data_IF_124484576084
#
_entry.id   IF_124484576084
#
_cell.length_a   1.000
_cell.length_b   1.000
_cell.length_c   1.000
_cell.angle_alpha   90.00
_cell.angle_beta   90.00
_cell.angle_gamma   90.00
#
_symmetry.space_group_name_H-M   'P 1'
#
loop_
_entity.id
_entity.type
_entity.pdbx_description
1 polymer ?
#
# COMPACT_ATOMS: atom_id res chain seq x y z
N UNK A 1 20.67 58.89 -29.37
CA UNK A 1 19.38 57.96 -28.14
C UNK A 1 19.14 56.49 -28.73
N UNK A 2 20.12 56.03 -28.67
CA UNK A 2 20.22 54.40 -28.66
C UNK A 2 20.95 53.56 -27.50
N UNK A 3 21.32 54.35 -26.53
CA UNK A 3 21.48 53.33 -25.36
C UNK A 3 20.39 53.46 -24.38
N UNK A 4 19.39 53.67 -24.13
CA UNK A 4 18.28 54.00 -23.30
C UNK A 4 17.59 52.25 -23.95
N UNK A 5 17.01 52.20 -24.88
CA UNK A 5 16.33 51.53 -25.02
C UNK A 5 17.19 49.91 -25.07
N UNK A 6 18.07 49.72 -25.85
CA UNK A 6 19.26 48.77 -25.45
C UNK A 6 19.36 48.22 -23.70
N UNK A 7 19.07 48.65 -23.19
CA UNK A 7 19.22 48.97 -21.48
C UNK A 7 17.59 48.18 -21.08
N UNK A 8 16.50 48.94 -21.58
CA UNK A 8 15.33 48.61 -21.44
C UNK A 8 14.91 46.89 -21.25
N UNK A 9 15.46 46.34 -22.59
CA UNK A 9 14.83 45.14 -23.57
C UNK A 9 15.28 44.64 -22.72
N UNK A 10 16.87 44.46 -22.33
CA UNK A 10 17.52 43.48 -21.58
C UNK A 10 17.26 43.30 -20.17
N UNK A 11 16.42 44.17 -19.80
CA UNK A 11 16.48 44.13 -18.12
C UNK A 11 14.40 43.34 -18.48
N UNK A 12 13.43 43.82 -19.17
CA UNK A 12 12.52 43.12 -19.43
C UNK A 12 12.26 41.69 -20.16
N UNK A 13 13.73 41.67 -20.74
CA UNK A 13 13.64 40.02 -21.29
C UNK A 13 14.54 39.01 -20.14
N UNK A 14 15.08 40.06 -19.20
CA UNK A 14 15.58 39.07 -18.01
C UNK A 14 14.15 38.51 -17.14
N UNK A 15 13.36 39.95 -16.91
CA UNK A 15 12.70 39.79 -16.06
C UNK A 15 11.60 38.08 -16.20
N UNK A 16 11.19 38.68 -18.01
CA UNK A 16 10.97 37.48 -18.26
C UNK A 16 10.97 36.29 -17.70
N UNK A 17 12.35 36.01 -18.55
CA UNK A 17 12.96 34.55 -18.02
C UNK A 17 13.10 34.20 -16.48
N UNK A 18 13.50 35.10 -16.20
CA UNK A 18 13.24 34.58 -14.08
C UNK A 18 11.81 34.20 -13.74
N UNK A 19 10.77 35.04 -14.84
CA UNK A 19 9.31 34.33 -13.87
C UNK A 19 9.00 33.15 -14.58
N UNK A 20 9.30 32.64 -16.11
CA UNK A 20 9.26 30.87 -16.41
C UNK A 20 10.35 30.63 -16.01
N UNK A 21 11.38 31.00 -14.94
CA UNK A 21 12.64 29.87 -14.26
C UNK A 21 11.60 29.26 -12.80
N UNK A 22 10.98 30.61 -12.36
CA UNK A 22 10.28 30.29 -11.43
C UNK A 22 8.88 29.88 -11.03
N UNK A 23 8.35 29.83 -12.68
CA UNK A 23 7.34 29.12 -12.61
C UNK A 23 7.25 27.77 -12.87
N UNK A 24 8.62 27.44 -13.65
CA UNK A 24 9.07 26.00 -13.77
C UNK A 24 9.06 25.31 -12.20
N UNK A 25 10.23 25.91 -11.40
CA UNK A 25 10.35 25.66 -10.29
C UNK A 25 9.18 25.36 -9.56
N UNK A 26 8.16 26.10 -9.10
CA UNK A 26 6.91 25.70 -8.63
C UNK A 26 6.24 24.55 -8.97
N UNK A 27 6.17 24.41 -10.67
CA UNK A 27 5.52 23.31 -11.28
C UNK A 27 6.66 21.76 -10.87
N UNK A 28 7.75 22.04 -10.59
CA UNK A 28 8.91 20.75 -10.43
C UNK A 28 8.61 20.90 -8.58
N UNK A 29 8.52 21.90 -7.89
CA UNK A 29 8.17 21.50 -6.33
C UNK A 29 6.37 20.88 -6.05
N UNK A 30 5.85 21.21 -6.64
CA UNK A 30 4.23 20.40 -6.86
C UNK A 30 4.29 19.34 -7.38
N UNK A 31 5.27 18.54 -8.11
CA UNK A 31 5.17 17.38 -8.75
C UNK A 31 6.11 16.54 -7.54
N UNK A 32 7.47 17.10 -7.53
CA UNK A 32 7.83 15.95 -6.14
C UNK A 32 6.95 16.20 -5.04
N UNK A 33 6.35 17.22 -4.40
CA UNK A 33 5.19 16.65 -3.18
C UNK A 33 3.99 16.29 -3.44
N UNK A 34 3.54 16.11 -5.05
CA UNK A 34 2.78 15.16 -5.58
C UNK A 34 2.90 13.50 -5.29
N UNK A 35 4.42 13.23 -6.22
CA UNK A 35 5.03 12.10 -6.31
C UNK A 35 5.39 11.87 -4.45
N UNK A 36 6.06 12.74 -3.30
CA UNK A 36 6.41 12.31 -2.38
C UNK A 36 4.64 11.87 -1.31
N UNK A 37 3.66 12.80 -1.84
CA UNK A 37 2.14 12.11 -1.73
C UNK A 37 1.80 10.88 -2.44
N UNK A 38 2.35 10.10 -3.04
CA UNK A 38 2.40 9.17 -3.85
C UNK A 38 2.68 7.71 -3.37
N UNK A 39 4.22 8.70 -2.71
CA UNK A 39 5.36 7.71 -2.20
C UNK A 39 4.66 6.78 -0.50
N UNK A 40 4.01 8.29 -0.30
CA UNK A 40 3.64 8.20 1.67
C UNK A 40 2.02 8.69 1.26
N UNK A 41 1.18 8.75 0.29
CA UNK A 41 -0.44 8.39 0.72
C UNK A 41 -0.69 7.11 1.40
N UNK A 42 -1.77 7.31 1.77
CA UNK A 42 -2.61 6.07 3.01
C UNK A 42 -1.80 4.76 2.14
N UNK A 43 -1.61 3.96 2.24
CA UNK A 43 -0.94 3.08 1.76
C UNK A 43 -1.98 2.27 1.25
N UNK A 44 -2.27 1.48 -0.19
CA UNK A 44 -2.47 0.14 -0.77
C UNK A 44 -2.84 -0.58 0.34
N UNK A 45 -1.35 -0.83 1.57
CA UNK A 45 -1.62 -1.69 2.67
C UNK A 45 -2.68 -1.42 3.35
N UNK A 46 -3.40 -0.96 3.45
CA UNK A 46 -4.92 -0.94 4.33
C UNK A 46 -5.84 -1.70 4.16
N UNK A 47 -5.78 -2.19 3.33
CA UNK A 47 -6.74 -3.47 2.35
C UNK A 47 -5.93 -4.00 1.79
N UNK A 48 -6.17 -6.07 2.13
CA UNK A 48 -5.19 -6.72 1.24
C UNK A 48 -7.34 -7.54 0.95
N UNK A 49 -6.06 -7.70 -0.75
CA UNK A 49 -7.85 -8.22 -1.33
C UNK A 49 -7.33 -9.65 -1.97
N UNK A 50 -8.32 -10.60 -1.61
CA UNK A 50 -8.38 -12.05 -1.77
C UNK A 50 -9.08 -12.48 -2.88
N UNK A 51 -8.96 -13.59 -3.73
CA UNK A 51 -9.83 -14.10 -4.30
C UNK A 51 -10.91 -13.13 -5.23
N UNK A 52 -10.24 -12.35 -6.35
CA UNK A 52 -10.95 -10.96 -6.86
C UNK A 52 -11.89 -10.18 -6.32
N UNK A 53 -11.43 -9.98 -4.78
CA UNK A 53 -11.84 -9.16 -4.09
C UNK A 53 -13.15 -9.75 -3.32
N UNK A 54 -13.51 -10.94 -3.14
CA UNK A 54 -14.05 -11.25 -2.68
C UNK A 54 -14.10 -11.61 -0.81
N UNK A 55 -12.47 -11.57 -0.57
CA UNK A 55 -12.15 -11.26 0.74
C UNK A 55 -11.37 -10.34 0.69
N UNK A 56 -11.93 -9.34 2.22
CA UNK A 56 -10.51 -8.17 1.97
C UNK A 56 -10.12 -8.68 3.69
N UNK A 57 -8.40 -8.11 4.28
CA UNK A 57 -7.90 -7.66 5.47
C UNK A 57 -8.22 -6.15 5.52
N UNK A 58 -8.93 -5.86 6.33
CA UNK A 58 -9.36 -4.24 6.27
C UNK A 58 -8.81 -3.58 7.86
N UNK A 59 -8.70 -2.61 7.78
CA UNK A 59 -8.15 -1.95 9.50
C UNK A 59 -9.40 -1.73 10.03
N UNK A 60 -9.16 -2.00 10.99
CA UNK A 60 -10.03 -2.07 12.38
C UNK A 60 -9.43 -0.79 13.19
N UNK A 61 -10.21 -0.48 14.22
CA UNK A 61 -10.00 0.74 15.23
C UNK A 61 -8.17 0.38 16.08
N UNK A 62 -8.03 -0.84 16.29
CA UNK A 62 -6.88 -1.83 17.04
C UNK A 62 -6.31 -2.61 16.29
N UNK A 63 -7.00 -3.16 15.56
CA UNK A 63 -6.09 -4.18 14.48
C UNK A 63 -6.60 -4.24 13.25
N UNK A 64 -6.19 -5.09 12.41
CA UNK A 64 -6.70 -5.63 11.37
C UNK A 64 -7.21 -7.19 11.03
N UNK A 65 -8.41 -6.91 10.08
CA UNK A 65 -9.19 -7.96 10.62
C UNK A 65 -9.78 -8.41 9.15
N UNK A 66 -9.82 -9.98 8.63
CA UNK A 66 -10.31 -10.30 7.74
C UNK A 66 -11.99 -10.64 7.62
N UNK A 67 -12.50 -9.86 6.70
CA UNK A 67 -13.70 -9.93 6.17
C UNK A 67 -14.56 -10.53 4.55
N UNK A 68 -15.34 -11.15 4.81
CA UNK A 68 -16.15 -11.03 3.43
C UNK A 68 -16.57 -10.08 2.89
N UNK A 69 -16.84 -9.71 1.77
CA UNK A 69 -17.24 -8.51 0.84
C UNK A 69 -18.60 -8.19 1.59
N UNK A 70 -19.17 -8.98 1.73
CA UNK A 70 -20.86 -8.50 2.91
C UNK A 70 -20.44 -8.11 4.65
N UNK A 71 -19.18 -8.35 4.76
CA UNK A 71 -18.24 -7.79 6.04
C UNK A 71 -18.85 -8.68 7.18
N UNK A 72 -18.96 -9.80 6.69
CA UNK A 72 -18.98 -10.60 7.78
C UNK A 72 -17.42 -11.06 8.26
N UNK A 73 -17.18 -10.87 9.34
CA UNK A 73 -16.07 -11.54 10.40
C UNK A 73 -15.66 -12.85 9.94
N UNK A 74 -14.62 -12.82 9.62
CA UNK A 74 -13.82 -14.37 9.29
C UNK A 74 -13.24 -14.59 10.53
N UNK A 75 -12.19 -13.67 10.72
CA UNK A 75 -11.05 -13.19 11.36
C UNK A 75 -10.63 -12.09 11.94
N UNK A 76 -10.52 -12.40 13.50
CA UNK A 76 -10.35 -11.05 14.27
C UNK A 76 -9.24 -11.27 14.40
N UNK A 77 -8.19 -9.90 14.30
CA UNK A 77 -6.31 -9.77 14.74
C UNK A 77 -5.68 -10.43 14.14
N UNK A 78 -5.93 -10.60 12.44
CA UNK A 78 -5.34 -10.80 12.09
C UNK A 78 -3.29 -10.26 11.67
N UNK A 79 -2.63 -11.52 12.21
CA UNK A 79 -1.41 -11.31 12.69
C UNK A 79 -0.31 -11.04 10.87
N UNK A 80 -0.34 -11.71 10.34
CA UNK A 80 0.44 -12.09 9.12
C UNK A 80 -0.67 -12.67 7.81
N UNK A 81 -0.23 -12.56 6.95
CA UNK A 81 -0.18 -13.48 5.26
C UNK A 81 0.40 -13.88 4.53
N UNK A 82 0.20 -14.72 3.81
CA UNK A 82 0.79 -15.26 2.70
C UNK A 82 0.22 -15.46 1.63
N UNK A 83 0.61 -14.80 0.26
CA UNK A 83 -0.37 -14.69 -0.46
C UNK A 83 0.19 -15.64 -2.25
N UNK A 84 -0.59 -16.96 -2.33
CA UNK A 84 0.01 -17.59 -3.14
C UNK A 84 -1.02 -17.79 -4.52
N UNK A 85 -0.37 -18.62 -5.17
CA UNK A 85 -1.07 -18.74 -6.67
C UNK A 85 -2.52 -19.63 -6.52
N UNK A 86 -2.70 -19.98 -5.85
CA UNK A 86 -3.65 -21.70 -5.35
C UNK A 86 -4.31 -21.29 -4.04
N UNK A 87 -3.68 -20.79 -3.38
CA UNK A 87 -4.27 -20.75 -1.92
C UNK A 87 -3.67 -19.76 -1.68
N UNK A 88 -4.30 -18.70 -0.55
CA UNK A 88 -3.84 -17.40 0.31
C UNK A 88 -4.32 -18.05 1.91
N UNK A 89 -2.78 -17.89 2.96
CA UNK A 89 -3.39 -17.91 4.37
C UNK A 89 -3.04 -16.71 5.14
N UNK A 90 -3.78 -16.77 5.94
CA UNK A 90 -4.19 -15.43 6.85
C UNK A 90 -3.75 -16.22 8.30
N UNK A 91 -3.78 -15.22 9.01
CA UNK A 91 -2.97 -16.23 10.19
C UNK A 91 -3.62 -15.08 11.57
N UNK A 92 -4.05 -15.48 12.73
CA UNK A 92 -3.72 -14.53 13.76
C UNK A 92 -2.95 -15.33 15.18
N UNK A 93 -3.24 -15.12 16.15
CA UNK A 93 -2.49 -15.75 17.13
C UNK A 93 -3.04 -17.44 17.46
N UNK A 94 -3.83 -17.75 17.01
CA UNK A 94 -4.76 -19.19 17.46
C UNK A 94 -5.30 -19.96 16.43
N UNK A 95 -5.62 -19.02 14.93
CA UNK A 95 -6.26 -19.31 13.90
C UNK A 95 -5.89 -19.82 12.32
N UNK A 96 -5.99 -20.16 11.84
CA UNK A 96 -5.35 -20.20 10.27
C UNK A 96 -6.54 -20.28 9.46
N UNK A 97 -6.72 -19.17 8.42
CA UNK A 97 -7.78 -19.37 7.43
C UNK A 97 -7.34 -19.72 5.89
N UNK A 98 -7.53 -20.11 5.33
CA UNK A 98 -7.28 -20.71 4.44
C UNK A 98 -7.94 -20.35 2.78
N UNK A 99 -7.93 -19.19 1.98
CA UNK A 99 -8.42 -18.66 0.73
C UNK A 99 -8.10 -19.72 -0.68
N UNK A 100 -9.11 -20.40 -0.97
CA UNK A 100 -9.18 -20.94 -2.42
C UNK A 100 -8.86 -19.73 -2.99
N UNK A 101 -8.13 -19.90 -4.09
CA UNK A 101 -7.70 -18.47 -4.93
C UNK A 101 -8.50 -18.96 -6.53
N UNK A 102 -9.10 -20.05 -6.71
CA UNK A 102 -9.38 -20.69 -8.04
C UNK A 102 -10.93 -20.79 -7.47
N UNK A 103 -11.27 -21.38 -6.59
CA UNK A 103 -12.65 -21.21 -6.22
C UNK A 103 -13.52 -20.63 -5.38
N UNK A 104 -13.02 -19.82 -4.74
CA UNK A 104 -13.07 -18.70 -4.04
C UNK A 104 -13.64 -18.65 -2.33
N UNK A 105 -13.78 -20.61 -1.82
CA UNK A 105 -13.82 -20.98 -0.74
C UNK A 105 -12.85 -20.88 0.14
N UNK A 106 -13.22 -20.87 1.77
CA UNK A 106 -11.89 -20.24 2.50
C UNK A 106 -12.37 -21.64 3.15
N UNK A 107 -11.47 -22.16 4.25
CA UNK A 107 -11.21 -23.13 5.57
C UNK A 107 -10.49 -22.41 6.49
N UNK A 108 -11.36 -22.93 7.45
CA UNK A 108 -10.59 -22.01 9.31
C UNK A 108 -10.02 -23.53 9.88
N UNK A 109 -8.75 -23.07 10.65
CA UNK A 109 -8.21 -24.44 11.29
C UNK A 109 -7.89 -24.01 12.63
N UNK A 110 -7.92 -24.16 13.38
CA UNK A 110 -7.08 -24.10 15.19
C UNK A 110 -5.51 -23.88 13.88
N UNK A 111 -4.68 -23.14 14.76
CA UNK A 111 -3.04 -23.24 14.44
C UNK A 111 -2.36 -24.63 14.97
N UNK A 112 -2.83 -25.05 15.80
CA UNK A 112 -2.44 -26.28 16.63
C UNK A 112 -2.28 -27.32 15.68
N UNK A 113 -3.37 -27.43 14.47
CA UNK A 113 -4.18 -28.46 13.47
C UNK A 113 -3.65 -27.96 12.01
N UNK A 114 -2.47 -27.11 12.14
CA UNK A 114 -1.60 -26.14 10.80
C UNK A 114 -0.61 -27.87 10.88
N UNK A 115 -0.57 -27.92 9.49
CA UNK A 115 0.61 -29.12 8.60
C UNK A 115 1.52 -28.41 8.85
N UNK A 116 2.98 -29.38 8.62
CA UNK A 116 4.30 -28.69 8.54
C UNK A 116 4.30 -27.87 7.39
N UNK A 117 4.03 -27.52 6.33
CA UNK A 117 4.27 -26.77 5.49
C UNK A 117 3.53 -25.60 5.26
N UNK A 118 2.35 -25.44 6.20
CA UNK A 118 1.55 -23.91 6.41
C UNK A 118 2.58 -23.47 8.14
N UNK A 119 3.06 -24.12 8.60
CA UNK A 119 3.92 -23.46 9.63
C UNK A 119 5.13 -22.85 9.15
N UNK A 120 5.83 -23.34 7.89
CA UNK A 120 6.58 -23.34 7.06
C UNK A 120 6.31 -21.66 6.39
N UNK A 121 5.15 -21.12 5.84
CA UNK A 121 4.30 -20.24 5.41
C UNK A 121 4.76 -19.24 6.87
N UNK A 122 3.76 -19.79 7.71
CA UNK A 122 3.87 -18.63 9.29
C UNK A 122 5.00 -18.40 9.40
N UNK A 123 6.54 -19.44 9.75
CA UNK A 123 7.53 -18.40 9.86
C UNK A 123 8.83 -17.59 8.78
N UNK A 124 7.99 -17.48 7.12
CA UNK A 124 8.30 -16.99 6.19
C UNK A 124 7.79 -15.62 6.35
N UNK A 125 6.43 -15.94 7.25
CA UNK A 125 5.55 -14.64 6.86
C UNK A 125 5.57 -13.82 8.28
N UNK A 126 6.05 -14.58 9.45
CA UNK A 126 6.96 -13.74 10.75
C UNK A 126 8.54 -12.92 10.59
N UNK A 127 9.14 -13.98 10.04
CA UNK A 127 10.94 -13.53 9.54
C UNK A 127 11.19 -12.32 8.61
N UNK A 128 9.55 -12.42 7.89
CA UNK A 128 9.87 -10.56 7.27
C UNK A 128 9.70 -9.56 7.90
N UNK A 129 8.98 -9.73 9.25
CA UNK A 129 8.87 -8.41 9.85
C UNK A 129 10.50 -8.47 10.93
N UNK A 130 11.27 -7.92 10.49
CA UNK A 130 12.20 -7.61 11.69
C UNK A 130 11.81 -7.28 13.13
N UNK A 131 12.07 -7.84 14.02
CA UNK A 131 11.93 -7.87 15.44
C UNK A 131 12.33 -6.79 15.64
N UNK A 132 11.37 -5.26 16.08
CA UNK A 132 11.47 -4.66 16.50
C UNK A 132 12.14 -4.56 18.37
#
# INVERSE_FOLDING_TARGET
MNQFFRKAGKIGGKGLLIGVLATFALVCIFGIVFFVGLWFGPGKDDIALFHGNKYAISKSPMSYDLYEKDKVLILPNVTSYYVGKEKSYIFNNSDVVIIDEKHGNYEKKDLNDATLEEQSFIEKALEIRPSQ
#
